data_IF_995249786768
#
_entry.id   IF_995249786768
#
_cell.length_a   1.000
_cell.length_b   1.000
_cell.length_c   1.000
_cell.angle_alpha   90.00
_cell.angle_beta   90.00
_cell.angle_gamma   90.00
#
_symmetry.space_group_name_H-M   'P 1'
#
loop_
_entity.id
_entity.type
_entity.pdbx_description
1 polymer ?
#
# COMPACT_ATOMS: atom_id res chain seq x y z
N UNK A 1 39.50 38.43 -43.44
CA UNK A 1 40.91 37.94 -43.68
C UNK A 1 41.11 36.50 -42.71
N UNK A 2 42.11 35.76 -42.84
CA UNK A 2 41.51 34.32 -42.61
C UNK A 2 42.49 34.35 -41.48
N UNK A 3 42.49 33.08 -40.54
CA UNK A 3 43.86 32.38 -40.22
C UNK A 3 43.25 31.01 -39.75
N UNK A 4 43.75 30.33 -40.84
CA UNK A 4 43.72 28.76 -40.65
C UNK A 4 45.03 28.25 -39.22
N UNK A 5 44.84 26.72 -38.53
CA UNK A 5 45.51 26.29 -38.47
C UNK A 5 45.11 24.89 -37.52
N UNK A 6 45.21 23.67 -38.71
CA UNK A 6 46.02 22.14 -38.29
C UNK A 6 45.78 21.33 -37.43
N UNK A 7 44.96 20.88 -37.78
CA UNK A 7 45.29 19.32 -37.61
C UNK A 7 46.37 18.71 -36.59
N UNK A 8 45.60 17.75 -35.37
CA UNK A 8 46.76 16.46 -35.29
C UNK A 8 45.87 15.39 -34.62
N UNK A 9 45.90 14.39 -36.18
CA UNK A 9 45.46 12.82 -35.49
C UNK A 9 46.16 12.12 -34.69
N UNK A 10 45.70 11.82 -33.90
CA UNK A 10 46.84 10.74 -32.92
C UNK A 10 45.91 9.42 -32.66
N UNK A 11 45.97 8.84 -33.72
CA UNK A 11 45.96 7.07 -33.78
C UNK A 11 45.87 6.34 -32.75
N UNK A 12 44.80 6.07 -31.51
CA UNK A 12 44.94 5.54 -30.20
C UNK A 12 44.92 3.61 -31.48
N UNK A 13 46.03 2.99 -31.14
CA UNK A 13 45.73 1.13 -31.23
C UNK A 13 45.24 0.77 -29.93
N UNK A 14 44.06 0.23 -29.85
CA UNK A 14 43.48 -0.71 -29.08
C UNK A 14 44.25 -2.29 -29.27
N UNK A 15 44.87 -2.15 -28.15
CA UNK A 15 44.78 -4.05 -28.40
C UNK A 15 43.99 -4.53 -28.48
N UNK A 16 43.57 -5.95 -29.04
CA UNK A 16 42.68 -6.75 -28.97
C UNK A 16 43.19 -7.83 -28.20
N UNK A 17 42.76 -7.80 -26.77
CA UNK A 17 43.15 -8.48 -25.74
C UNK A 17 41.65 -9.69 -25.93
N UNK A 18 42.40 -11.47 -26.36
CA UNK A 18 41.40 -12.17 -26.35
C UNK A 18 41.63 -12.53 -25.10
N UNK A 19 40.63 -13.04 -24.34
CA UNK A 19 40.46 -12.96 -22.82
C UNK A 19 40.01 -14.44 -23.07
N UNK A 20 40.43 -15.50 -22.74
CA UNK A 20 39.27 -17.14 -22.76
C UNK A 20 38.80 -16.85 -20.94
N UNK A 21 37.45 -17.32 -21.33
CA UNK A 21 36.94 -17.31 -20.14
C UNK A 21 37.40 -18.62 -19.12
N UNK A 22 38.51 -18.54 -18.49
CA UNK A 22 38.20 -19.33 -16.95
C UNK A 22 36.96 -19.68 -15.99
N UNK A 23 36.38 -19.59 -16.50
CA UNK A 23 35.01 -19.33 -15.24
C UNK A 23 34.62 -20.81 -14.59
N UNK A 24 34.85 -21.92 -15.58
CA UNK A 24 34.56 -23.23 -14.72
C UNK A 24 35.26 -23.37 -13.24
N UNK A 25 36.75 -22.98 -13.24
CA UNK A 25 37.52 -24.07 -11.86
C UNK A 25 37.11 -23.19 -10.79
N UNK A 26 36.86 -22.19 -10.47
CA UNK A 26 36.44 -21.19 -9.37
C UNK A 26 35.29 -21.46 -8.60
N UNK A 27 34.23 -21.92 -9.42
CA UNK A 27 32.67 -22.42 -9.18
C UNK A 27 32.68 -23.42 -8.47
N UNK A 28 33.37 -24.60 -8.45
CA UNK A 28 33.73 -25.51 -8.30
C UNK A 28 34.21 -25.75 -6.69
N UNK A 29 35.30 -24.68 -6.61
CA UNK A 29 36.29 -24.63 -5.39
C UNK A 29 35.07 -23.96 -4.32
N UNK A 30 34.47 -22.87 -4.92
CA UNK A 30 33.53 -22.28 -3.72
C UNK A 30 32.85 -23.17 -3.27
N UNK A 31 32.17 -23.87 -3.90
CA UNK A 31 30.73 -24.93 -3.70
C UNK A 31 31.78 -25.94 -1.92
N UNK A 32 32.61 -26.28 -2.76
CA UNK A 32 33.54 -27.29 -1.58
C UNK A 32 33.77 -26.38 -0.43
N UNK A 33 34.33 -25.19 -0.59
CA UNK A 33 35.03 -24.82 0.62
C UNK A 33 33.19 -24.33 1.34
N UNK A 34 32.75 -24.12 0.75
CA UNK A 34 31.11 -23.75 1.84
C UNK A 34 30.87 -24.94 2.33
N UNK A 35 30.88 -26.14 1.60
CA UNK A 35 29.87 -27.03 2.74
C UNK A 35 31.22 -27.47 3.47
N UNK A 36 32.41 -27.30 2.98
CA UNK A 36 33.58 -27.82 4.68
C UNK A 36 33.41 -26.53 5.72
N UNK A 37 33.19 -25.54 5.30
CA UNK A 37 33.13 -24.34 6.21
C UNK A 37 31.97 -24.42 6.98
N UNK A 38 30.66 -25.26 6.59
CA UNK A 38 29.69 -25.75 7.24
C UNK A 38 29.74 -26.92 8.46
N UNK A 39 30.31 -27.75 7.35
CA UNK A 39 31.05 -29.04 8.09
C UNK A 39 31.35 -28.72 9.63
N UNK A 40 32.75 -27.57 9.07
CA UNK A 40 33.15 -27.01 10.50
C UNK A 40 32.38 -26.24 11.42
N UNK A 41 31.26 -25.96 11.30
CA UNK A 41 30.63 -24.62 12.30
C UNK A 41 30.69 -23.15 12.13
N UNK A 42 31.72 -23.13 10.96
CA UNK A 42 31.99 -21.54 11.24
C UNK A 42 31.20 -20.76 9.97
N UNK A 43 30.32 -21.23 9.38
CA UNK A 43 29.64 -21.06 8.74
C UNK A 43 27.78 -20.91 9.19
N UNK A 44 27.13 -19.72 9.50
CA UNK A 44 26.09 -19.87 9.85
C UNK A 44 25.41 -19.47 8.10
N UNK A 45 24.87 -20.80 7.56
CA UNK A 45 23.97 -20.19 6.16
C UNK A 45 23.88 -18.89 6.72
N UNK A 46 23.65 -17.82 5.49
CA UNK A 46 23.20 -17.08 5.21
C UNK A 46 21.77 -17.10 4.87
N UNK A 47 21.32 -17.01 5.85
CA UNK A 47 19.54 -17.35 5.93
C UNK A 47 19.14 -15.58 4.89
N UNK A 48 18.89 -15.58 3.82
CA UNK A 48 18.62 -14.65 2.94
C UNK A 48 17.05 -14.57 3.70
N UNK A 49 16.50 -13.28 4.29
CA UNK A 49 15.40 -13.24 5.13
C UNK A 49 14.24 -14.16 3.15
N UNK A 50 13.51 -14.85 4.10
CA UNK A 50 12.84 -15.45 3.01
C UNK A 50 11.60 -14.26 2.28
N UNK A 51 11.24 -14.00 1.06
CA UNK A 51 10.92 -12.99 0.37
C UNK A 51 9.58 -13.09 0.95
N UNK A 52 8.92 -12.45 1.65
CA UNK A 52 7.98 -11.85 2.00
C UNK A 52 6.55 -12.05 0.78
N UNK A 53 5.56 -12.99 1.47
CA UNK A 53 4.53 -13.16 0.57
C UNK A 53 3.80 -12.13 0.47
N UNK A 54 3.56 -11.49 -0.53
CA UNK A 54 2.65 -10.16 -0.80
C UNK A 54 0.91 -11.11 -1.42
N UNK A 55 0.21 -10.46 -1.30
CA UNK A 55 -1.39 -10.60 -1.91
C UNK A 55 -2.04 -9.39 -2.49
N UNK A 56 -2.10 -8.69 -3.69
CA UNK A 56 -2.79 -7.89 -4.39
C UNK A 56 -3.94 -8.21 -4.40
N UNK A 57 -4.25 -7.07 -3.90
CA UNK A 57 -6.70 -6.80 -3.85
C UNK A 57 -6.12 -5.49 -4.15
N UNK A 58 -7.45 -5.62 -5.13
CA UNK A 58 -7.70 -4.89 -6.11
C UNK A 58 -8.59 -4.05 -5.31
N UNK A 59 -8.50 -2.24 -5.64
CA UNK A 59 -9.08 -1.55 -5.12
C UNK A 59 -9.86 -0.78 -5.90
N UNK A 60 -10.96 -0.55 -5.77
CA UNK A 60 -11.72 0.66 -6.68
C UNK A 60 -12.49 1.74 -5.74
N UNK A 61 -11.95 3.13 -5.87
CA UNK A 61 -12.58 4.19 -5.25
C UNK A 61 -13.13 5.44 -5.97
N UNK A 62 -14.48 5.25 -5.92
CA UNK A 62 -15.49 6.19 -6.39
C UNK A 62 -15.96 7.15 -5.68
N UNK A 63 -16.05 8.51 -6.33
CA UNK A 63 -16.24 9.84 -5.47
C UNK A 63 -17.36 10.14 -6.89
N UNK A 64 -18.57 10.73 -5.45
CA UNK A 64 -20.16 11.57 -5.95
C UNK A 64 -19.27 12.96 -6.53
N UNK A 65 -20.17 13.65 -7.53
CA UNK A 65 -19.91 15.47 -7.40
C UNK A 65 -19.78 16.17 -6.34
N UNK A 66 -20.70 15.44 -5.41
CA UNK A 66 -20.87 16.03 -3.93
C UNK A 66 -20.17 15.63 -2.85
N UNK A 67 -19.10 14.42 -3.13
CA UNK A 67 -17.87 14.42 -2.38
C UNK A 67 -17.63 15.40 -1.59
N UNK A 68 -17.68 14.56 0.24
CA UNK A 68 -17.08 15.82 1.07
C UNK A 68 -17.47 17.10 1.30
N UNK A 69 -18.53 17.14 1.17
CA UNK A 69 -19.56 18.47 0.91
C UNK A 69 -19.47 19.03 2.12
N UNK A 70 -19.21 20.51 2.28
CA UNK A 70 -19.55 21.52 3.34
C UNK A 70 -20.95 21.68 3.33
N UNK A 71 -21.11 22.71 4.20
CA UNK A 71 -22.77 23.31 4.76
C UNK A 71 -23.26 23.67 3.66
N UNK A 72 -22.46 24.51 2.62
CA UNK A 72 -22.72 25.37 1.33
C UNK A 72 -23.12 24.18 0.26
N UNK A 73 -22.89 23.01 0.28
CA UNK A 73 -22.61 21.84 -0.89
C UNK A 73 -21.88 21.87 -1.45
N UNK A 74 -20.63 22.98 -1.15
CA UNK A 74 -19.50 22.77 -2.04
C UNK A 74 -18.61 21.16 -1.88
N UNK A 75 -17.88 20.77 -3.12
CA UNK A 75 -17.63 19.50 -3.03
C UNK A 75 -16.32 19.90 -2.31
N UNK A 76 -15.25 19.27 -1.77
CA UNK A 76 -13.62 19.03 -1.52
C UNK A 76 -13.24 18.11 -1.78
N UNK A 77 -12.26 17.90 -1.95
CA UNK A 77 -11.05 16.83 -2.25
C UNK A 77 -11.19 16.61 -0.73
N UNK A 78 -11.40 14.79 -0.60
CA UNK A 78 -11.06 14.46 0.63
C UNK A 78 -10.03 13.17 0.77
N UNK A 79 -9.24 13.58 1.81
CA UNK A 79 -8.29 12.63 1.88
C UNK A 79 -8.73 11.25 2.78
N UNK A 80 -8.15 10.09 2.48
CA UNK A 80 -8.54 8.65 2.46
C UNK A 80 -7.18 7.95 2.65
N UNK A 81 -7.20 7.27 4.64
CA UNK A 81 -6.18 6.55 4.42
C UNK A 81 -6.50 5.04 4.48
N UNK A 82 -5.62 4.20 4.08
CA UNK A 82 -5.48 2.96 4.02
C UNK A 82 -4.90 1.96 4.86
N UNK A 83 -5.03 1.37 5.48
CA UNK A 83 -4.25 0.57 6.57
C UNK A 83 -4.39 -0.28 6.51
N UNK A 84 -2.97 -0.92 6.90
CA UNK A 84 -2.81 -2.59 6.52
C UNK A 84 -2.47 -2.58 8.37
N UNK A 85 -3.05 -4.13 8.84
CA UNK A 85 -3.72 -4.33 9.97
C UNK A 85 -3.24 -5.87 10.25
N UNK A 86 -2.65 -6.11 11.31
CA UNK A 86 -2.83 -7.36 11.95
C UNK A 86 -4.69 -7.83 12.52
N UNK A 87 -4.99 -6.96 13.30
CA UNK A 87 -6.18 -7.22 13.83
C UNK A 87 -7.19 -5.98 13.50
N UNK A 88 -8.75 -6.63 13.83
CA UNK A 88 -9.56 -5.08 13.43
C UNK A 88 -9.61 -4.43 15.23
N UNK A 89 -8.86 -5.12 16.20
CA UNK A 89 -9.29 -5.07 17.40
C UNK A 89 -8.98 -3.48 17.60
N UNK A 90 -8.19 -2.63 17.45
CA UNK A 90 -7.54 -1.03 17.86
C UNK A 90 -8.36 -0.57 16.92
N UNK A 91 -8.80 -0.93 15.25
CA UNK A 91 -9.25 -0.27 14.52
C UNK A 91 -10.75 -0.02 14.69
N UNK A 92 -11.57 -0.73 15.47
CA UNK A 92 -12.61 -0.79 15.46
C UNK A 92 -13.08 0.28 16.61
N UNK A 93 -12.15 0.38 17.46
CA UNK A 93 -12.52 1.37 18.44
C UNK A 93 -11.54 2.58 18.13
N UNK A 94 -11.01 3.01 17.05
CA UNK A 94 -10.45 4.12 16.69
C UNK A 94 -11.29 5.23 16.47
N UNK A 95 -11.31 6.18 17.15
CA UNK A 95 -12.25 7.59 17.17
C UNK A 95 -11.53 8.33 15.86
N UNK A 96 -12.56 8.69 15.11
CA UNK A 96 -12.33 10.13 14.10
C UNK A 96 -11.78 10.92 14.72
N UNK A 97 -11.56 11.79 15.88
CA UNK A 97 -10.85 12.51 16.25
C UNK A 97 -9.05 11.73 16.16
N UNK A 98 -8.64 10.86 16.97
CA UNK A 98 -7.92 9.99 16.69
C UNK A 98 -7.36 9.54 15.96
N UNK A 99 -8.00 9.27 14.36
CA UNK A 99 -7.40 9.21 12.78
C UNK A 99 -7.51 10.57 12.21
N UNK A 100 -7.46 11.84 12.82
CA UNK A 100 -7.20 12.90 12.28
C UNK A 100 -6.34 13.54 12.66
N UNK A 101 -5.36 12.91 13.38
CA UNK A 101 -4.27 13.32 14.27
C UNK A 101 -2.78 12.03 14.19
N UNK A 102 -2.14 12.30 13.35
CA UNK A 102 -1.18 11.48 13.28
C UNK A 102 -0.52 10.27 14.42
N UNK A 103 -0.10 11.07 15.66
CA UNK A 103 0.24 10.71 16.71
C UNK A 103 -0.69 9.82 17.09
N UNK A 104 -1.83 10.63 17.95
CA UNK A 104 -2.97 9.63 18.27
C UNK A 104 -3.63 8.57 18.17
N UNK A 105 -3.31 8.77 16.29
CA UNK A 105 -3.55 7.43 15.12
C UNK A 105 -2.57 6.31 15.55
N UNK A 106 -1.60 6.49 15.58
CA UNK A 106 -0.29 5.88 16.03
C UNK A 106 -0.70 5.31 17.13
N UNK A 107 -0.69 5.66 18.28
CA UNK A 107 -0.95 5.49 19.51
C UNK A 107 -1.91 4.83 19.58
N UNK A 108 -3.37 4.70 18.85
CA UNK A 108 -4.49 4.25 19.23
C UNK A 108 -4.24 2.70 19.06
N UNK A 109 -3.80 2.65 17.13
CA UNK A 109 -3.32 1.33 16.53
C UNK A 109 -1.94 0.66 17.25
N UNK A 110 -1.57 1.36 17.53
CA UNK A 110 -0.04 0.16 18.12
C UNK A 110 0.10 -0.98 17.28
N UNK A 111 0.17 -2.11 18.02
CA UNK A 111 0.96 -3.31 17.79
C UNK A 111 0.16 -3.61 16.00
N UNK A 112 -1.42 -3.07 15.97
CA UNK A 112 -2.43 -3.60 15.42
C UNK A 112 -1.53 -3.04 13.87
N UNK A 113 -1.30 -1.75 13.75
CA UNK A 113 -0.78 -1.26 12.66
C UNK A 113 0.40 -1.76 11.79
N UNK A 114 0.23 -2.01 10.79
CA UNK A 114 1.74 -2.67 9.87
C UNK A 114 1.90 -1.23 8.91
N UNK A 115 0.90 -0.87 7.69
CA UNK A 115 1.14 0.16 7.61
C UNK A 115 -0.02 1.33 7.42
N UNK A 116 0.29 2.24 7.14
CA UNK A 116 -0.88 3.16 6.52
C UNK A 116 -0.27 4.04 5.19
N UNK A 117 -1.25 3.98 4.22
CA UNK A 117 -0.90 4.92 3.10
C UNK A 117 -2.17 5.61 3.06
N UNK A 118 -2.06 7.53 2.58
CA UNK A 118 -2.66 8.34 2.16
C UNK A 118 -2.47 8.64 0.98
N UNK A 119 -4.30 8.81 0.64
CA UNK A 119 -4.33 9.27 -0.95
C UNK A 119 -5.71 10.72 -0.59
N UNK A 120 -5.18 11.28 -1.46
CA UNK A 120 -6.27 12.69 -1.78
C UNK A 120 -7.26 12.40 -2.77
N UNK A 121 -8.26 11.95 -2.82
CA UNK A 121 -9.39 11.82 -3.94
C UNK A 121 -9.82 13.20 -4.13
N UNK A 122 -10.36 13.45 -5.55
CA UNK A 122 -10.92 14.54 -5.72
C UNK A 122 -12.21 14.10 -6.33
N UNK A 123 -13.37 15.20 -5.93
CA UNK A 123 -14.97 14.71 -6.47
C UNK A 123 -14.87 14.31 -8.32
N UNK A 124 -15.86 13.58 -8.12
CA UNK A 124 -16.61 12.68 -9.14
C UNK A 124 -15.56 12.63 -10.09
N UNK A 125 -14.14 11.56 -9.50
CA UNK A 125 -13.76 10.76 -9.96
C UNK A 125 -13.69 9.23 -9.53
N UNK A 126 -13.05 8.28 -10.23
CA UNK A 126 -12.74 6.67 -10.19
C UNK A 126 -11.30 6.63 -10.25
N UNK A 127 -10.75 6.03 -8.98
CA UNK A 127 -9.27 5.34 -8.47
C UNK A 127 -9.56 4.08 -9.01
N UNK A 128 -8.76 3.51 -9.40
CA UNK A 128 -8.11 1.62 -9.50
C UNK A 128 -7.00 1.92 -9.46
N UNK A 129 -6.62 0.54 -8.47
CA UNK A 129 -5.25 0.00 -8.06
C UNK A 129 -5.16 -0.95 -7.37
N UNK A 130 -4.06 -1.56 -7.04
CA UNK A 130 -3.56 -3.01 -6.39
C UNK A 130 -3.01 -2.26 -5.04
N UNK A 131 -3.52 -2.67 -4.12
CA UNK A 131 -2.97 -2.87 -2.66
C UNK A 131 -1.91 -4.25 -2.51
N UNK A 132 -0.47 -3.94 -2.53
CA UNK A 132 0.37 -5.04 -2.13
C UNK A 132 0.41 -5.45 -0.40
N UNK A 133 -0.57 -6.63 0.16
CA UNK A 133 -0.60 -6.82 1.38
C UNK A 133 0.61 -7.88 1.68
N UNK A 134 0.98 -8.04 2.51
CA UNK A 134 2.03 -8.47 3.39
C UNK A 134 1.00 -9.75 4.33
N UNK A 135 1.51 -11.22 4.21
CA UNK A 135 1.12 -12.54 4.99
C UNK A 135 0.65 -11.83 6.41
N UNK A 136 1.37 -10.92 6.70
CA UNK A 136 0.97 -10.66 8.40
C UNK A 136 -0.13 -10.19 8.84
N UNK A 137 -0.84 -9.06 7.54
CA UNK A 137 -1.96 -8.07 7.16
C UNK A 137 -3.18 -9.16 7.27
N UNK A 138 -3.72 -9.27 8.38
CA UNK A 138 -5.21 -9.74 7.98
C UNK A 138 -6.51 -8.91 7.74
N UNK A 139 -6.34 -7.28 7.91
CA UNK A 139 -7.32 -6.48 7.54
C UNK A 139 -7.02 -5.19 6.96
N UNK A 140 -7.87 -4.93 6.17
CA UNK A 140 -7.73 -3.81 4.93
C UNK A 140 -8.60 -2.61 6.13
N UNK A 141 -7.89 -1.43 6.67
CA UNK A 141 -9.05 -0.79 6.76
C UNK A 141 -8.90 0.63 6.15
N UNK A 142 -9.77 1.14 5.61
CA UNK A 142 -10.22 2.59 5.07
C UNK A 142 -10.57 3.59 5.79
N UNK A 143 -10.48 4.46 5.90
CA UNK A 143 -11.03 5.55 6.84
C UNK A 143 -11.18 7.10 5.92
N UNK A 144 -11.91 7.63 5.77
CA UNK A 144 -12.06 8.80 5.22
C UNK A 144 -12.37 9.94 5.76
N UNK A 145 -11.39 10.99 5.58
CA UNK A 145 -11.27 12.68 6.72
C UNK A 145 -12.75 13.84 5.73
N UNK A 146 -13.86 13.08 6.33
CA UNK A 146 -14.46 14.19 5.23
C UNK A 146 -14.80 15.63 6.80
N UNK A 147 -14.97 16.41 5.80
CA UNK A 147 -15.29 17.41 6.75
C UNK A 147 -16.31 17.57 7.95
N UNK A 148 -17.65 17.05 7.34
CA UNK A 148 -18.82 16.69 8.44
C UNK A 148 -18.78 14.67 8.37
N UNK A 149 -18.64 14.22 8.62
CA UNK A 149 -18.05 13.09 9.45
C UNK A 149 -19.85 12.27 9.36
N UNK A 150 -20.85 11.33 8.46
CA UNK A 150 -21.54 10.79 9.56
C UNK A 150 -21.45 9.84 10.03
N UNK A 151 -22.08 10.02 11.71
CA UNK A 151 -21.40 8.87 12.51
C UNK A 151 -21.78 7.12 11.83
N UNK A 152 -20.18 6.72 12.54
CA UNK A 152 -19.95 4.97 11.66
C UNK A 152 -20.34 5.00 10.66
N UNK A 153 -19.62 6.29 9.83
CA UNK A 153 -19.71 5.99 8.34
C UNK A 153 -18.56 6.82 7.76
N UNK A 154 -17.52 6.82 8.60
CA UNK A 154 -16.62 7.55 7.96
C UNK A 154 -15.40 6.37 8.32
N UNK A 155 -15.29 4.86 8.55
CA UNK A 155 -14.02 3.58 8.38
C UNK A 155 -14.94 2.56 7.97
N UNK A 156 -14.08 2.13 7.26
CA UNK A 156 -14.72 0.51 6.96
C UNK A 156 -13.54 -0.44 6.80
N UNK A 157 -13.63 -1.54 7.46
CA UNK A 157 -12.65 -3.10 7.64
C UNK A 157 -13.29 -4.28 7.03
N UNK A 158 -12.34 -4.17 6.33
CA UNK A 158 -12.05 -5.77 5.41
C UNK A 158 -11.17 -6.53 6.01
N UNK A 159 -11.68 -7.98 5.46
CA UNK A 159 -11.09 -9.52 6.01
C UNK A 159 -10.23 -9.46 4.43
N UNK A 160 -9.03 -9.51 4.62
CA UNK A 160 -7.58 -9.12 3.41
C UNK A 160 -8.32 -10.43 2.36
N UNK A 161 -7.95 -11.51 3.51
CA UNK A 161 -8.20 -12.98 2.89
C UNK A 161 -9.77 -13.10 1.98
N UNK A 162 -10.90 -12.65 2.44
CA UNK A 162 -11.54 -12.93 1.42
C UNK A 162 -11.82 -11.63 0.97
N UNK A 163 -12.18 -10.60 0.68
CA UNK A 163 -11.88 -9.22 -0.50
C UNK A 163 -10.92 -9.83 -1.24
N UNK A 164 -9.80 -10.71 -1.03
CA UNK A 164 -8.64 -10.62 -1.86
C UNK A 164 -9.37 -11.27 -3.37
N UNK A 165 -10.14 -12.16 -3.19
CA UNK A 165 -11.03 -12.74 -4.46
C UNK A 165 -12.00 -11.33 -4.98
N UNK A 166 -12.78 -10.55 -4.36
CA UNK A 166 -14.04 -9.58 -4.62
C UNK A 166 -13.48 -8.62 -5.07
N UNK A 167 -12.01 -8.67 -4.48
CA UNK A 167 -11.78 -6.71 -4.58
C UNK A 167 -12.63 -6.24 -3.46
N UNK A 168 -12.03 -4.89 -3.48
CA UNK A 168 -12.39 -3.79 -2.38
C UNK A 168 -13.22 -2.61 -3.30
N UNK A 169 -14.46 -2.59 -3.44
CA UNK A 169 -15.22 -1.28 -3.91
C UNK A 169 -16.02 -0.43 -2.77
N UNK A 170 -15.13 0.85 -3.08
CA UNK A 170 -16.04 2.28 -1.97
C UNK A 170 -16.18 3.10 -2.74
N UNK A 171 -17.69 3.80 -2.63
CA UNK A 171 -18.02 5.15 -2.76
C UNK A 171 -18.22 6.63 -1.83
N UNK A 172 -17.27 7.20 -2.06
CA UNK A 172 -17.46 8.29 -0.92
C UNK A 172 -18.44 9.15 -1.63
N UNK A 173 -19.56 9.41 -0.81
CA UNK A 173 -20.38 10.47 -0.66
C UNK A 173 -20.41 11.97 0.31
N UNK A 174 -21.11 12.49 0.30
CA UNK A 174 -21.23 14.00 0.97
C UNK A 174 -20.24 13.90 2.07
N UNK A 175 -20.45 12.72 3.15
CA UNK A 175 -20.09 12.66 4.47
C UNK A 175 -19.87 11.09 4.62
N UNK A 176 -20.39 9.98 3.76
CA UNK A 176 -20.27 9.24 4.13
C UNK A 176 -19.49 8.35 2.93
N UNK A 177 -19.22 6.82 3.33
CA UNK A 177 -18.41 6.21 2.82
C UNK A 177 -19.67 4.42 2.30
N UNK A 178 -19.91 3.79 1.19
CA UNK A 178 -20.64 2.85 1.39
C UNK A 178 -19.50 1.92 0.37
N UNK A 179 -20.28 0.29 0.68
CA UNK A 179 -19.03 -0.44 -0.36
C UNK A 179 -19.90 -1.42 -1.05
N UNK A 180 -19.73 -1.66 -2.47
CA UNK A 180 -20.43 -2.40 -3.59
C UNK A 180 -19.94 -3.96 -3.26
N UNK A 181 -18.47 -3.81 -2.83
CA UNK A 181 -17.46 -5.44 -2.93
C UNK A 181 -16.71 -5.18 -1.86
N UNK A 182 -15.84 -6.46 -0.90
CA UNK A 182 -15.53 -6.66 -0.16
C UNK A 182 -15.84 -7.11 0.94
N UNK A 183 -15.27 -7.86 1.76
CA UNK A 183 -15.84 -8.62 3.01
C UNK A 183 -15.52 -8.15 4.06
N UNK A 184 -16.52 -7.64 5.10
CA UNK A 184 -16.31 -6.91 5.81
C UNK A 184 -16.21 -7.73 7.02
N UNK A 185 -14.68 -6.73 7.93
CA UNK A 185 -14.22 -7.37 8.67
C UNK A 185 -15.31 -7.66 10.34
N UNK A 186 -16.60 -7.30 10.57
CA UNK A 186 -17.61 -7.30 11.17
C UNK A 186 -18.81 -7.17 10.35
N UNK A 187 -19.17 -8.24 10.61
CA UNK A 187 -20.70 -8.83 9.28
C UNK A 187 -21.85 -7.82 10.06
N UNK A 188 -22.43 -7.81 10.94
CA UNK A 188 -22.91 -7.17 11.80
C UNK A 188 -23.58 -5.81 11.44
N UNK A 189 -22.61 -5.00 10.14
CA UNK A 189 -22.17 -3.18 9.80
C UNK A 189 -22.90 -3.38 8.43
N UNK A 190 -22.97 -4.97 7.69
CA UNK A 190 -22.84 -5.04 6.28
C UNK A 190 -24.32 -4.42 5.37
N UNK A 191 -25.27 -5.09 5.85
CA UNK A 191 -26.77 -4.18 5.42
C UNK A 191 -26.45 -2.45 5.52
N UNK A 192 -26.07 -2.14 6.21
CA UNK A 192 -26.37 -0.60 6.88
C UNK A 192 -24.81 -0.02 6.47
N UNK A 193 -24.01 -0.51 6.03
CA UNK A 193 -22.61 0.23 4.91
C UNK A 193 -22.93 0.00 2.88
N UNK A 194 -23.95 -0.70 2.57
CA UNK A 194 -24.37 -0.97 1.34
C UNK A 194 -25.15 0.47 0.87
N UNK A 195 -25.91 0.67 2.06
CA UNK A 195 -26.93 2.10 1.60
C UNK A 195 -26.77 3.63 2.23
N UNK A 196 -26.86 4.45 1.48
CA UNK A 196 -26.90 6.25 2.37
C UNK A 196 -28.37 6.07 3.04
N UNK A 197 -29.38 4.84 3.44
CA UNK A 197 -30.68 5.25 4.15
C UNK A 197 -29.79 5.43 5.43
N UNK A 198 -30.89 6.49 6.23
CA UNK A 198 -30.64 6.92 7.26
C UNK A 198 -29.24 7.63 7.70
N UNK A 199 -28.46 8.04 6.38
CA UNK A 199 -27.30 9.08 6.95
C UNK A 199 -27.67 10.34 7.31
N UNK A 200 -27.23 10.71 8.20
CA UNK A 200 -27.17 12.35 8.51
C UNK A 200 -25.36 12.75 8.45
N UNK A 201 -25.23 13.81 7.18
CA UNK A 201 -24.12 14.83 7.66
C UNK A 201 -24.26 15.67 8.98
N UNK A 202 -23.32 15.72 9.66
CA UNK A 202 -23.49 16.38 11.26
C UNK A 202 -22.40 17.81 11.24
#
# INVERSE_FOLDING_TARGET
MPVSLLAALTAILIPLAAGCSTVSALQIAGTVAGVALEAAGLKKADERPAAETVHPVAMTFSTGPATNATRNGEALALVVRIYQLRSNTAFARLTYAQASTPDAERGALQDDLVTVRELTLLPGKIYRFEEQVPDQVKVIGVAAQFHRPAANRWKLAFDREASQKTGIAIAFHACAMTTGTGELAQPATTASVRSLSGVRCT
#
